data_IF_356327754255
#
_entry.id   IF_356327754255
#
_cell.length_a   1.000
_cell.length_b   1.000
_cell.length_c   1.000
_cell.angle_alpha   90.00
_cell.angle_beta   90.00
_cell.angle_gamma   90.00
#
_symmetry.space_group_name_H-M   'P 1'
#
loop_
_entity.id
_entity.type
_entity.pdbx_description
1 polymer ?
#
# COMPACT_ATOMS: atom_id res chain seq x y z
N UNK A 1 -18.26 -12.43 -25.00
CA UNK A 1 -18.92 -12.49 -25.71
C UNK A 1 -19.05 -10.66 -26.28
N UNK A 2 -18.99 -10.48 -27.35
CA UNK A 2 -19.09 -9.20 -28.22
C UNK A 2 -20.40 -8.31 -28.45
N UNK A 3 -20.81 -7.52 -27.74
CA UNK A 3 -22.26 -7.19 -27.67
C UNK A 3 -22.39 -5.71 -28.81
N UNK A 4 -22.81 -5.81 -30.06
CA UNK A 4 -23.16 -4.53 -30.58
C UNK A 4 -24.35 -3.47 -29.81
N UNK A 5 -23.96 -2.52 -29.78
CA UNK A 5 -25.24 -1.75 -29.14
C UNK A 5 -26.54 -1.28 -29.76
N UNK A 6 -26.80 -2.56 -31.07
CA UNK A 6 -28.20 -2.81 -31.28
C UNK A 6 -28.84 -3.88 -30.26
N UNK A 7 -28.00 -4.86 -30.09
CA UNK A 7 -28.04 -5.74 -29.32
C UNK A 7 -28.56 -5.99 -27.86
N UNK A 8 -27.24 -4.99 -27.37
CA UNK A 8 -27.07 -4.73 -26.17
C UNK A 8 -28.71 -4.04 -25.35
N UNK A 9 -29.10 -3.22 -26.17
CA UNK A 9 -30.41 -2.14 -26.14
C UNK A 9 -31.54 -3.38 -26.04
N UNK A 10 -31.60 -4.10 -26.63
CA UNK A 10 -32.61 -4.92 -27.08
C UNK A 10 -32.41 -6.44 -26.13
N UNK A 11 -31.05 -6.72 -25.84
CA UNK A 11 -31.43 -8.11 -24.56
C UNK A 11 -30.06 -7.37 -23.44
N UNK A 12 -30.85 -6.19 -22.92
CA UNK A 12 -30.18 -5.55 -21.81
C UNK A 12 -29.93 -6.17 -20.42
N UNK A 13 -31.03 -7.01 -20.00
CA UNK A 13 -31.11 -7.77 -18.97
C UNK A 13 -30.52 -8.72 -18.36
N UNK A 14 -30.02 -9.56 -20.03
CA UNK A 14 -29.07 -10.38 -20.63
C UNK A 14 -27.58 -10.24 -20.48
N UNK A 15 -27.29 -8.90 -20.89
CA UNK A 15 -26.25 -8.34 -20.89
C UNK A 15 -25.92 -7.38 -19.23
N UNK A 16 -26.66 -7.40 -18.60
CA UNK A 16 -26.61 -6.99 -16.98
C UNK A 16 -26.66 -8.56 -16.32
N UNK A 17 -26.85 -9.56 -16.79
CA UNK A 17 -27.22 -10.63 -15.80
C UNK A 17 -25.84 -11.38 -16.22
N UNK A 18 -24.92 -11.22 -17.25
CA UNK A 18 -23.40 -11.57 -17.57
C UNK A 18 -22.38 -10.79 -16.98
N UNK A 19 -22.78 -9.40 -17.14
CA UNK A 19 -22.29 -8.55 -16.73
C UNK A 19 -21.64 -8.85 -15.19
N UNK A 20 -22.46 -9.43 -13.94
CA UNK A 20 -22.40 -10.10 -13.25
C UNK A 20 -21.37 -11.15 -12.56
N UNK A 21 -21.22 -12.00 -13.74
CA UNK A 21 -19.80 -12.78 -13.68
C UNK A 21 -18.92 -12.54 -14.70
N UNK A 22 -18.72 -11.54 -15.74
CA UNK A 22 -17.92 -11.03 -16.13
C UNK A 22 -17.80 -10.24 -16.86
N UNK A 23 -17.13 -9.17 -16.79
CA UNK A 23 -17.18 -7.46 -17.93
C UNK A 23 -17.74 -7.63 -19.06
N UNK A 24 -19.28 -7.27 -19.70
CA UNK A 24 -19.09 -7.21 -20.98
C UNK A 24 -18.66 -5.79 -22.09
N UNK A 25 -18.58 -6.41 -23.02
CA UNK A 25 -18.01 -5.27 -23.81
C UNK A 25 -19.17 -5.08 -25.02
N UNK A 26 -19.27 -3.21 -25.12
CA UNK A 26 -20.29 -3.47 -26.01
C UNK A 26 -19.81 -2.51 -27.27
N UNK A 27 -19.66 -2.76 -28.36
CA UNK A 27 -19.17 -2.60 -29.98
C UNK A 27 -19.91 -1.75 -30.74
N UNK A 28 -19.43 -0.26 -31.15
CA UNK A 28 -20.14 0.17 -32.22
C UNK A 28 -19.38 -0.11 -33.29
N UNK A 29 -20.07 0.07 -34.75
CA UNK A 29 -19.17 -0.45 -35.72
C UNK A 29 -17.76 -0.95 -35.81
N UNK A 30 -17.83 -2.34 -34.78
CA UNK A 30 -16.85 -2.53 -34.30
C UNK A 30 -15.09 -1.92 -33.92
N UNK A 31 -15.95 -1.20 -33.35
CA UNK A 31 -14.93 -0.27 -32.07
C UNK A 31 -15.58 -0.50 -30.59
N UNK A 32 -14.93 -0.80 -29.38
CA UNK A 32 -15.53 -0.92 -28.24
C UNK A 32 -15.68 0.97 -27.81
N UNK A 33 -16.68 0.67 -26.77
CA UNK A 33 -17.46 2.12 -26.80
C UNK A 33 -17.62 2.51 -25.43
N UNK A 34 -17.84 1.29 -25.00
CA UNK A 34 -18.65 1.11 -23.41
C UNK A 34 -17.97 -0.61 -22.51
N UNK A 35 -17.91 -0.86 -22.00
CA UNK A 35 -18.11 -1.84 -21.17
C UNK A 35 -19.30 -1.66 -19.51
N UNK A 36 -19.73 -2.82 -19.45
CA UNK A 36 -21.08 -2.99 -18.32
C UNK A 36 -20.10 -3.98 -17.44
N UNK A 37 -19.73 -3.31 -16.19
CA UNK A 37 -19.27 -3.81 -14.96
C UNK A 37 -20.06 -3.55 -13.83
N UNK A 38 -19.73 -4.46 -12.48
CA UNK A 38 -20.64 -4.59 -11.58
C UNK A 38 -20.66 -3.33 -11.01
N UNK A 39 -21.45 -2.70 -10.34
CA UNK A 39 -20.97 -1.31 -9.43
C UNK A 39 -20.12 -1.17 -8.57
N UNK A 40 -20.03 -1.86 -7.86
CA UNK A 40 -18.68 -2.42 -6.51
C UNK A 40 -17.35 -2.68 -7.17
N UNK A 41 -17.66 -3.35 -8.60
CA UNK A 41 -15.81 -3.26 -9.33
C UNK A 41 -15.61 -2.09 -9.51
N UNK A 42 -16.35 -1.26 -9.64
CA UNK A 42 -16.30 -0.13 -10.59
C UNK A 42 -15.77 1.16 -8.90
N UNK A 43 -16.63 0.76 -7.59
CA UNK A 43 -16.42 1.61 -7.08
C UNK A 43 -14.72 1.13 -6.56
N UNK A 44 -14.49 -0.38 -6.53
CA UNK A 44 -13.15 -0.73 -5.80
C UNK A 44 -11.94 -0.06 -6.62
N UNK A 45 -12.56 0.07 -8.11
CA UNK A 45 -11.15 0.54 -9.36
C UNK A 45 -11.05 2.13 -8.93
N UNK A 46 -12.22 2.95 -8.53
CA UNK A 46 -12.26 4.19 -8.09
C UNK A 46 -11.32 4.50 -7.09
N UNK A 47 -11.66 3.93 -5.80
CA UNK A 47 -10.93 3.70 -4.78
C UNK A 47 -9.72 3.66 -4.91
N UNK A 48 -8.91 2.69 -5.50
CA UNK A 48 -7.49 2.09 -6.27
C UNK A 48 -6.98 3.22 -6.66
N UNK A 49 -7.57 3.63 -7.57
CA UNK A 49 -7.13 4.79 -9.04
C UNK A 49 -6.95 5.82 -7.93
N UNK A 50 -8.04 6.39 -6.93
CA UNK A 50 -7.81 7.76 -5.97
C UNK A 50 -6.68 7.41 -5.11
N UNK A 51 -6.51 6.10 -4.74
CA UNK A 51 -4.81 5.87 -3.57
C UNK A 51 -3.93 5.86 -4.37
N UNK A 52 -3.59 5.22 -5.73
CA UNK A 52 -2.67 5.69 -6.54
C UNK A 52 -2.38 7.29 -7.00
N UNK A 53 -3.29 7.68 -7.14
CA UNK A 53 -3.24 9.06 -7.40
C UNK A 53 -2.81 10.48 -5.85
N UNK A 54 -2.89 10.00 -5.27
CA UNK A 54 -2.58 10.31 -4.07
C UNK A 54 -0.65 10.29 -4.44
N UNK A 55 -0.21 11.79 -4.56
CA UNK A 55 1.28 11.91 -4.30
C UNK A 55 1.88 10.92 -3.53
N UNK A 56 2.63 10.20 -3.79
CA UNK A 56 3.62 9.03 -3.16
C UNK A 56 4.49 10.26 -2.41
N UNK A 57 4.56 10.61 -1.12
CA UNK A 57 5.06 11.34 -0.92
C UNK A 57 7.00 11.62 -1.33
N UNK A 58 7.36 12.84 -1.49
CA UNK A 58 8.70 12.88 -2.24
C UNK A 58 9.29 12.57 -1.09
N UNK A 59 10.52 12.26 -1.36
CA UNK A 59 12.09 12.22 -0.52
C UNK A 59 11.86 13.25 0.34
N UNK A 60 11.63 14.33 0.01
CA UNK A 60 11.90 15.60 0.90
C UNK A 60 11.04 15.66 1.96
N UNK A 61 9.60 15.51 1.47
CA UNK A 61 8.70 14.75 2.46
C UNK A 61 8.67 13.86 3.49
N UNK A 62 9.19 12.98 3.21
CA UNK A 62 9.93 11.80 4.32
C UNK A 62 10.95 12.37 5.03
N UNK A 63 12.34 13.06 4.67
CA UNK A 63 13.12 13.71 5.40
C UNK A 63 12.68 14.52 6.44
N UNK A 64 11.47 15.24 5.74
CA UNK A 64 11.23 16.43 7.07
C UNK A 64 10.64 15.48 8.30
N UNK A 65 9.67 14.67 7.71
CA UNK A 65 8.81 13.60 8.55
C UNK A 65 10.28 13.41 9.76
N UNK A 66 11.16 12.51 8.95
CA UNK A 66 12.25 11.79 9.63
C UNK A 66 12.83 13.27 10.78
N UNK A 67 13.13 14.04 10.18
CA UNK A 67 13.84 15.17 10.99
C UNK A 67 12.97 15.67 12.11
N UNK A 68 11.90 15.67 11.99
CA UNK A 68 10.83 16.03 13.14
C UNK A 68 10.45 14.82 13.95
N UNK A 69 10.33 13.39 13.88
CA UNK A 69 10.59 12.52 14.59
C UNK A 69 11.90 12.36 15.19
N UNK A 70 13.30 12.74 14.76
CA UNK A 70 14.58 12.57 15.41
C UNK A 70 14.78 13.99 16.25
N UNK A 71 13.44 15.10 16.29
CA UNK A 71 14.22 16.08 16.86
C UNK A 71 13.66 16.25 18.43
N UNK A 72 13.49 14.45 19.11
CA UNK A 72 12.76 14.17 20.43
C UNK A 72 11.43 14.78 20.69
N UNK A 73 11.01 13.74 21.48
CA UNK A 73 9.74 13.73 22.16
C UNK A 73 9.48 14.95 23.49
N UNK A 74 8.65 16.19 23.47
CA UNK A 74 8.59 16.91 24.49
C UNK A 74 9.11 16.58 25.89
N UNK A 75 8.61 15.31 26.14
CA UNK A 75 8.88 14.72 27.22
C UNK A 75 9.36 12.99 27.46
N UNK A 76 10.84 12.90 26.92
CA UNK A 76 11.01 12.14 26.54
C UNK A 76 11.27 10.92 27.49
N UNK A 77 11.04 9.48 27.33
CA UNK A 77 11.41 8.83 28.44
C UNK A 77 12.71 8.50 28.95
N UNK A 78 13.17 8.46 30.02
CA UNK A 78 14.09 9.05 31.03
C UNK A 78 15.39 7.78 30.70
N UNK A 79 16.66 8.70 29.82
CA UNK A 79 17.17 7.37 29.26
C UNK A 79 17.81 6.42 30.65
N UNK A 80 17.58 5.64 30.41
CA UNK A 80 18.09 3.94 31.47
C UNK A 80 19.86 4.44 32.24
N UNK A 81 20.05 5.07 33.21
CA UNK A 81 21.37 4.95 33.36
C UNK A 81 22.31 3.63 32.79
N UNK A 82 22.90 3.43 32.28
CA UNK A 82 23.68 2.39 31.36
C UNK A 82 24.84 2.02 32.11
N UNK A 83 25.29 2.87 33.89
CA UNK A 83 26.15 2.85 34.05
C UNK A 83 26.28 2.75 35.37
N UNK A 84 24.44 3.18 35.69
CA UNK A 84 24.24 2.29 37.52
C UNK A 84 24.08 1.51 37.82
N UNK A 85 23.90 0.32 37.47
CA UNK A 85 24.01 -1.24 37.44
C UNK A 85 25.70 -1.63 37.65
N UNK A 86 27.02 -0.35 37.17
CA UNK A 86 28.15 -0.67 36.84
C UNK A 86 28.72 -2.14 36.36
N UNK A 87 27.73 -2.82 35.30
CA UNK A 87 27.28 -4.20 35.03
C UNK A 87 28.84 -4.26 34.04
N UNK A 88 29.87 -4.99 34.54
CA UNK A 88 31.34 -5.50 33.44
C UNK A 88 30.72 -5.82 32.14
N UNK A 89 31.52 -5.24 31.41
CA UNK A 89 31.09 -5.18 29.75
C UNK A 89 31.58 -6.96 29.65
N UNK A 90 30.48 -7.80 29.32
CA UNK A 90 30.40 -9.05 28.77
C UNK A 90 31.69 -9.39 28.15
N UNK A 91 31.53 -8.61 26.90
CA UNK A 91 32.83 -8.61 26.18
C UNK A 91 34.32 -8.21 26.45
N UNK A 92 34.49 -7.40 27.03
CA UNK A 92 35.74 -7.08 27.86
C UNK A 92 36.11 -8.23 28.51
N UNK A 93 35.06 -8.91 29.52
CA UNK A 93 35.30 -10.32 30.69
C UNK A 93 35.56 -11.09 29.32
N UNK A 94 35.33 -11.40 28.08
CA UNK A 94 35.55 -12.69 27.64
C UNK A 94 36.56 -12.47 26.81
N UNK A 95 36.80 -11.33 25.93
CA UNK A 95 38.49 -11.05 25.82
C UNK A 95 39.74 -11.21 26.99
N UNK A 96 39.51 -10.84 27.82
CA UNK A 96 40.42 -11.09 29.49
C UNK A 96 40.43 -12.51 29.57
N UNK A 97 39.07 -13.37 29.40
CA UNK A 97 39.47 -14.74 29.51
C UNK A 97 40.16 -15.79 28.05
N UNK A 98 40.26 -15.45 27.17
CA UNK A 98 40.57 -15.65 25.58
C UNK A 98 42.32 -15.49 25.85
N UNK A 99 42.43 -14.11 26.37
CA UNK A 99 44.40 -13.66 26.66
C UNK A 99 44.97 -14.36 27.85
N UNK A 100 44.23 -15.12 28.79
CA UNK A 100 44.42 -15.94 30.04
C UNK A 100 44.54 -17.11 29.28
N UNK A 101 44.01 -17.77 28.32
CA UNK A 101 44.12 -18.90 27.72
C UNK A 101 45.45 -19.13 26.97
N UNK A 102 45.69 -18.05 26.01
CA UNK A 102 46.92 -17.96 25.33
C UNK A 102 48.08 -17.97 25.98
#
# INVERSE_FOLDING_TARGET
>A
MNWNVAQAKQHLSEVLRLAAEEPQLIYNRNRPVAAVIPADELEAFQNWKASQQKPQRTLLEEFAILRALAGGDEDPIPEPDRFAAMRPNAFDEMLEEDDRLA
#
